data_IF_199318318190
#
_entry.id   IF_199318318190
#
_cell.length_a   1.000
_cell.length_b   1.000
_cell.length_c   1.000
_cell.angle_alpha   90.00
_cell.angle_beta   90.00
_cell.angle_gamma   90.00
#
_symmetry.space_group_name_H-M   'P 1'
#
loop_
_entity.id
_entity.type
_entity.pdbx_description
1 polymer ?
#
# COMPACT_ATOMS: atom_id res chain seq x y z
N UNK A 1 15.18 26.11 -23.25
CA UNK A 1 15.45 25.26 -22.61
C UNK A 1 14.58 25.05 -21.39
N UNK A 2 13.59 24.20 -21.80
CA UNK A 2 13.19 23.36 -20.69
C UNK A 2 13.78 22.64 -19.72
N UNK A 3 13.74 21.98 -18.73
CA UNK A 3 14.26 21.08 -17.61
C UNK A 3 12.77 20.61 -17.69
N UNK A 4 13.04 19.22 -17.69
CA UNK A 4 11.64 17.93 -17.39
C UNK A 4 11.94 17.99 -16.31
N UNK A 5 11.39 17.76 -14.98
CA UNK A 5 11.75 16.94 -13.95
C UNK A 5 11.08 16.14 -13.46
N UNK A 6 11.59 14.83 -12.80
CA UNK A 6 10.55 13.83 -12.87
C UNK A 6 10.59 13.22 -11.47
N UNK A 7 9.94 13.94 -10.49
CA UNK A 7 9.52 13.86 -9.35
C UNK A 7 8.87 12.07 -8.92
N UNK A 8 9.37 11.72 -7.69
CA UNK A 8 8.44 10.75 -7.17
C UNK A 8 7.52 10.93 -5.98
N UNK A 9 6.19 10.58 -5.76
CA UNK A 9 5.39 11.48 -5.22
C UNK A 9 5.38 10.03 -4.16
N UNK A 10 5.28 10.63 -3.11
CA UNK A 10 4.63 8.87 -1.61
C UNK A 10 3.42 9.30 -0.83
N UNK A 11 2.60 8.95 -0.69
CA UNK A 11 1.30 9.37 -0.12
C UNK A 11 1.13 8.39 1.07
N UNK A 12 0.52 8.79 2.24
CA UNK A 12 0.01 8.00 2.80
C UNK A 12 -1.38 8.07 2.81
N UNK A 13 -2.09 6.97 3.32
CA UNK A 13 -3.73 7.01 3.42
C UNK A 13 -4.08 5.55 5.05
N UNK A 14 -5.24 6.03 5.40
CA UNK A 14 -5.68 4.83 6.30
C UNK A 14 -6.23 4.30 5.66
N UNK A 15 -6.97 2.66 5.91
CA UNK A 15 -7.97 2.07 5.87
C UNK A 15 -9.22 2.33 6.35
N UNK A 16 -10.40 2.32 5.62
CA UNK A 16 -11.50 2.64 6.40
C UNK A 16 -12.30 1.27 7.34
N UNK A 17 -12.88 2.14 8.09
CA UNK A 17 -13.39 1.42 9.13
C UNK A 17 -14.76 0.64 8.67
N UNK A 18 -14.48 -0.22 9.17
CA UNK A 18 -15.96 -1.63 8.75
C UNK A 18 -15.41 -2.66 7.64
N UNK A 19 -14.17 -2.40 7.16
CA UNK A 19 -13.66 -3.02 5.32
C UNK A 19 -13.16 -4.30 5.57
N UNK A 20 -12.77 -4.29 6.47
CA UNK A 20 -12.00 -6.20 7.14
C UNK A 20 -12.21 -7.15 5.99
N UNK A 21 -11.30 -7.82 5.81
CA UNK A 21 -12.14 -9.07 4.29
C UNK A 21 -12.20 -8.53 3.18
N UNK A 22 -12.11 -6.69 2.88
CA UNK A 22 -12.30 -6.96 1.59
C UNK A 22 -11.03 -6.47 0.74
N UNK A 23 -10.90 -6.38 -0.87
CA UNK A 23 -9.67 -6.35 -1.25
C UNK A 23 -9.28 -4.92 -0.51
N UNK A 24 -7.31 -5.08 -0.29
CA UNK A 24 -7.03 -4.00 0.25
C UNK A 24 -6.79 -2.96 -0.36
N UNK A 25 -7.11 -2.79 -1.59
CA UNK A 25 -6.83 -1.34 -2.49
C UNK A 25 -8.45 -0.71 -2.33
N UNK A 26 -9.14 -1.44 -2.44
CA UNK A 26 -10.97 -1.16 -1.89
C UNK A 26 -10.65 -0.31 -0.47
N UNK A 27 -9.85 -0.59 0.72
CA UNK A 27 -9.86 -0.21 1.76
C UNK A 27 -9.59 1.13 1.79
N UNK A 28 -8.27 1.36 0.99
CA UNK A 28 -7.85 2.91 0.83
C UNK A 28 -9.06 3.54 1.58
N UNK A 29 -8.90 4.81 2.48
CA UNK A 29 -10.08 5.75 2.17
C UNK A 29 -9.87 6.82 1.97
N UNK A 30 -10.81 7.28 1.71
CA UNK A 30 -11.39 8.81 0.97
C UNK A 30 -11.38 8.47 -0.71
N UNK A 31 -10.95 8.41 -2.08
CA UNK A 31 -11.50 8.49 -3.29
C UNK A 31 -10.87 7.62 -3.76
N UNK A 32 -11.50 7.01 -4.46
CA UNK A 32 -11.16 5.78 -5.29
C UNK A 32 -9.45 5.95 -6.15
N UNK A 33 -9.70 7.20 -6.39
CA UNK A 33 -8.78 8.08 -7.18
C UNK A 33 -7.42 7.84 -6.34
N UNK A 34 -7.08 7.62 -5.31
CA UNK A 34 -5.98 7.38 -4.76
C UNK A 34 -5.25 6.15 -4.95
N UNK A 35 -6.03 5.15 -4.87
CA UNK A 35 -5.82 3.80 -5.23
C UNK A 35 -5.78 3.05 -6.56
N UNK A 36 -6.41 4.39 -7.96
CA UNK A 36 -6.22 4.51 -9.31
C UNK A 36 -5.20 5.00 -9.42
N UNK A 37 -4.50 6.30 -9.17
CA UNK A 37 -3.68 7.04 -9.41
C UNK A 37 -2.10 6.79 -9.28
N UNK A 38 -2.37 5.93 -7.93
CA UNK A 38 -0.97 5.42 -7.53
C UNK A 38 -0.29 4.12 -8.79
N UNK A 39 0.86 4.16 -8.83
CA UNK A 39 1.10 3.35 -9.63
C UNK A 39 1.59 1.96 -8.78
N UNK A 40 1.80 2.11 -7.84
CA UNK A 40 2.19 1.20 -6.33
C UNK A 40 1.50 1.24 -5.27
N UNK A 41 0.76 0.57 -4.85
CA UNK A 41 0.52 1.14 -3.12
C UNK A 41 0.74 -0.31 -2.55
N UNK A 42 1.14 0.01 -1.03
CA UNK A 42 1.57 -0.88 -0.21
C UNK A 42 1.04 -0.80 1.21
N UNK A 43 -0.14 -2.00 1.49
CA UNK A 43 -0.68 -2.02 2.85
C UNK A 43 0.29 -2.17 3.70
N UNK A 44 0.61 -1.59 4.76
CA UNK A 44 1.28 -1.48 5.83
C UNK A 44 0.37 -2.14 7.26
N UNK A 45 0.97 -3.16 7.90
CA UNK A 45 -0.10 -3.75 8.86
C UNK A 45 0.68 -4.65 10.14
N UNK A 46 0.46 -4.51 11.48
CA UNK A 46 1.17 -5.36 12.36
C UNK A 46 0.30 -6.99 12.89
N UNK A 47 1.25 -8.21 11.86
CA UNK A 47 1.06 -9.16 12.27
C UNK A 47 0.58 -9.67 13.41
N UNK A 48 -0.32 -10.98 13.46
CA UNK A 48 -0.73 -11.18 15.41
C UNK A 48 0.73 -12.36 15.71
N UNK A 49 0.57 -12.40 17.24
CA UNK A 49 1.81 -13.05 17.38
C UNK A 49 1.65 -14.80 17.24
N UNK A 50 0.69 -14.72 17.11
CA UNK A 50 0.31 -16.06 16.97
C UNK A 50 0.54 -16.57 14.62
N UNK A 51 0.71 -15.23 14.11
CA UNK A 51 1.69 -15.44 12.92
C UNK A 51 3.05 -14.99 12.82
N UNK A 52 3.67 -14.86 14.17
CA UNK A 52 4.56 -15.25 14.67
C UNK A 52 5.23 -13.10 14.70
N UNK A 53 4.73 -12.50 14.89
CA UNK A 53 4.73 -11.33 15.21
C UNK A 53 5.24 -10.24 14.06
N UNK A 54 5.68 -8.74 14.59
CA UNK A 54 6.46 -7.88 13.72
C UNK A 54 5.00 -7.22 13.27
N UNK A 55 6.15 -5.99 12.36
CA UNK A 55 5.32 -5.73 11.41
C UNK A 55 5.64 -6.60 9.64
N UNK A 56 4.81 -5.98 8.68
CA UNK A 56 4.26 -6.46 7.39
C UNK A 56 4.18 -5.17 6.25
N UNK A 57 4.99 -5.41 5.15
CA UNK A 57 4.40 -4.32 3.96
C UNK A 57 4.02 -5.19 2.58
N UNK A 58 3.32 -5.32 2.52
CA UNK A 58 2.55 -6.26 1.10
C UNK A 58 2.40 -4.72 0.18
N UNK A 59 3.02 -5.55 -1.36
CA UNK A 59 2.08 -4.93 -2.67
C UNK A 59 0.27 -4.98 -2.15
N UNK A 60 -0.21 -4.28 -3.04
CA UNK A 60 -1.63 -4.55 -2.77
C UNK A 60 -2.04 -4.30 -4.50
N UNK A 61 -0.98 -3.92 -4.96
CA UNK A 61 -1.25 -2.95 -6.36
C UNK A 61 0.70 -2.30 -7.46
N UNK A 62 0.93 -3.22 -8.55
CA UNK A 62 1.77 -2.50 -8.97
C UNK A 62 1.43 -2.62 -10.75
N UNK A 63 2.07 -1.45 -11.24
CA UNK A 63 1.49 -1.38 -12.67
C UNK A 63 3.03 -1.48 -13.13
N UNK A 64 4.12 -1.55 -12.31
CA UNK A 64 5.38 -1.25 -12.97
C UNK A 64 6.19 -2.77 -12.75
N UNK A 65 5.85 -3.53 -11.98
CA UNK A 65 6.15 -4.97 -11.99
C UNK A 65 5.23 -5.62 -11.23
N UNK A 66 5.68 -6.98 -10.93
CA UNK A 66 4.34 -7.91 -10.06
C UNK A 66 4.08 -7.10 -8.87
N UNK A 67 2.60 -7.39 -8.63
CA UNK A 67 1.80 -6.81 -7.73
C UNK A 67 1.29 -7.89 -6.13
N UNK A 68 1.87 -8.97 -6.60
CA UNK A 68 2.63 -9.81 -5.33
C UNK A 68 3.64 -9.38 -4.44
N UNK A 69 3.31 -10.11 -3.11
CA UNK A 69 4.22 -10.31 -2.20
C UNK A 69 4.51 -8.83 -1.06
N UNK A 70 5.82 -9.06 -0.41
CA UNK A 70 6.01 -8.22 0.84
C UNK A 70 7.72 -8.46 1.77
N UNK A 71 7.27 -7.51 2.83
CA UNK A 71 8.65 -8.14 3.38
C UNK A 71 7.98 -7.83 5.36
N UNK A 72 8.61 -9.07 6.12
CA UNK A 72 8.25 -8.72 7.21
C UNK A 72 9.41 -8.26 8.02
N UNK A 73 9.30 -7.13 8.75
CA UNK A 73 10.36 -6.51 9.70
C UNK A 73 10.36 -6.38 11.12
N UNK A 74 11.53 -6.50 12.00
CA UNK A 74 10.88 -5.26 13.40
C UNK A 74 11.98 -4.64 13.51
N UNK A 75 11.71 -3.04 13.81
CA UNK A 75 12.59 -2.30 14.22
C UNK A 75 13.82 -2.41 15.46
#
# INVERSE_FOLDING_TARGET
MVRLRSPTMLGISHFSKGSAGRDPLERVTGSLAFGALARIVFAAFKRSEEDGGGRCLARVKSNLGPDEGGWVWSL
#
